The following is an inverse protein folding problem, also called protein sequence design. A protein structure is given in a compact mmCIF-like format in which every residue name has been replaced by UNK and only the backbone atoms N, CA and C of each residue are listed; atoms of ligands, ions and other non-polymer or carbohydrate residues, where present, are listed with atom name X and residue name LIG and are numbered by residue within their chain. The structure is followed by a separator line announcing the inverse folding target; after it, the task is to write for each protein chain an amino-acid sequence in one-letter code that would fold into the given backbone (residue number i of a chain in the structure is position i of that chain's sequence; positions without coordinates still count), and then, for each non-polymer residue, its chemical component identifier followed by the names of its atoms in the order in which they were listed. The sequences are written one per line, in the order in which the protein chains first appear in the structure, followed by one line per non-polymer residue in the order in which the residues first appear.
data_IF_597422574195
#
_entry.id   IF_597422574195
#
_cell.length_a   1.000
_cell.length_b   1.000
_cell.length_c   1.000
_cell.angle_alpha   90.00
_cell.angle_beta   90.00
_cell.angle_gamma   90.00
#
_symmetry.space_group_name_H-M   'P 1'
#
loop_
_entity.id
_entity.type
_entity.pdbx_description
1 polymer ?
#
# COMPACT_ATOMS: atom_id res chain seq x y z
N UNK A 1 -23.22 -6.71 -43.57
CA UNK A 1 -23.45 -6.52 -42.56
C UNK A 1 -21.86 -6.99 -41.87
N UNK A 2 -20.66 -6.21 -41.89
CA UNK A 2 -19.84 -6.88 -40.97
C UNK A 2 -19.67 -6.04 -39.27
N UNK A 3 -19.73 -6.99 -38.73
CA UNK A 3 -19.60 -6.94 -36.78
C UNK A 3 -18.06 -5.87 -36.48
N UNK A 4 -17.94 -5.15 -36.11
CA UNK A 4 -16.97 -4.90 -35.55
C UNK A 4 -16.09 -5.40 -34.09
N UNK A 5 -15.09 -6.37 -34.40
CA UNK A 5 -14.89 -6.68 -33.33
C UNK A 5 -13.52 -5.58 -31.92
N UNK A 6 -14.61 -5.05 -31.61
CA UNK A 6 -13.91 -4.16 -30.52
C UNK A 6 -13.38 -4.57 -29.40
N UNK A 7 -12.69 -5.88 -29.39
CA UNK A 7 -12.07 -6.21 -28.42
C UNK A 7 -10.51 -5.71 -28.21
N UNK A 8 -10.33 -4.98 -26.97
CA UNK A 8 -9.17 -4.55 -26.23
C UNK A 8 -8.24 -5.34 -26.44
N UNK A 9 -7.25 -6.06 -26.54
CA UNK A 9 -6.33 -7.12 -26.69
C UNK A 9 -6.56 -7.89 -25.37
N UNK A 10 -5.33 -9.23 -25.37
CA UNK A 10 -5.10 -9.87 -24.12
C UNK A 10 -4.77 -8.63 -22.89
N UNK A 11 -5.31 -8.85 -21.88
CA UNK A 11 -5.18 -8.23 -20.89
C UNK A 11 -3.58 -8.82 -20.30
N UNK A 12 -2.54 -7.56 -20.70
CA UNK A 12 -1.55 -7.94 -20.30
C UNK A 12 -0.92 -7.37 -19.31
N UNK A 13 -0.88 -8.71 -18.30
CA UNK A 13 0.08 -7.73 -17.13
C UNK A 13 1.22 -7.09 -17.06
N UNK A 14 0.79 -5.60 -17.04
CA UNK A 14 1.93 -4.75 -16.65
C UNK A 14 2.24 -4.90 -15.21
N UNK A 15 3.88 -5.40 -15.32
CA UNK A 15 3.79 -5.62 -13.52
C UNK A 15 4.33 -3.49 -12.98
N UNK A 16 3.71 -3.21 -12.46
CA UNK A 16 4.06 -2.10 -12.03
C UNK A 16 5.29 -1.95 -11.40
N UNK A 17 6.44 -1.30 -11.96
CA UNK A 17 7.34 -0.67 -11.41
C UNK A 17 7.66 -0.06 -10.56
N UNK A 18 7.90 -0.87 -8.86
CA UNK A 18 8.02 0.34 -7.58
C UNK A 18 8.97 0.55 -7.29
N UNK A 19 10.42 0.51 -8.33
CA UNK A 19 11.73 1.50 -8.30
C UNK A 19 11.67 2.44 -8.10
N UNK A 20 11.01 3.79 -9.04
CA UNK A 20 10.41 4.78 -9.13
C UNK A 20 10.25 5.56 -7.66
N UNK A 21 9.19 5.05 -7.13
CA UNK A 21 8.28 4.87 -5.71
C UNK A 21 9.32 4.87 -4.25
N UNK A 22 10.03 3.51 -4.62
CA UNK A 22 11.13 3.72 -3.60
C UNK A 22 11.95 4.53 -3.39
N UNK A 23 12.69 5.07 -5.10
CA UNK A 23 13.48 6.08 -5.07
C UNK A 23 13.16 7.79 -4.42
N UNK A 24 11.40 7.79 -4.83
CA UNK A 24 10.52 8.93 -4.20
C UNK A 24 10.45 9.16 -2.84
N UNK A 25 10.37 7.91 -1.98
CA UNK A 25 9.87 7.37 -0.44
C UNK A 25 11.75 7.96 -0.32
N UNK A 26 12.95 7.40 -0.42
CA UNK A 26 14.06 7.47 -0.06
C UNK A 26 14.44 9.12 -0.09
N UNK A 27 14.33 9.98 -1.06
CA UNK A 27 14.72 11.22 -1.35
C UNK A 27 13.64 12.00 -0.06
N UNK A 28 12.48 11.07 -0.09
CA UNK A 28 11.72 12.40 1.40
C UNK A 28 11.82 12.17 2.60
N UNK A 29 12.68 10.95 2.38
CA UNK A 29 13.56 10.57 4.07
C UNK A 29 14.46 11.58 4.31
N UNK A 30 15.53 11.76 3.22
CA UNK A 30 16.82 12.99 3.27
C UNK A 30 16.15 13.98 2.90
N UNK A 31 14.94 14.67 2.87
CA UNK A 31 14.85 15.82 2.50
C UNK A 31 14.20 16.82 3.98
N UNK A 32 14.94 17.82 4.09
CA UNK A 32 14.60 18.56 5.63
C UNK A 32 13.36 18.82 5.50
N UNK A 33 12.59 19.10 4.30
CA UNK A 33 11.55 19.89 4.50
C UNK A 33 10.24 19.05 4.53
N UNK A 34 10.51 17.61 5.08
CA UNK A 34 9.57 16.62 5.13
C UNK A 34 9.23 16.54 6.46
N UNK A 35 7.89 16.65 6.79
CA UNK A 35 7.30 16.57 8.15
C UNK A 35 8.23 15.25 8.96
N UNK A 36 8.40 15.83 9.89
CA UNK A 36 8.94 14.72 10.98
C UNK A 36 7.83 13.78 11.48
N UNK A 37 6.87 14.04 11.41
CA UNK A 37 5.61 13.32 11.81
C UNK A 37 5.28 12.01 10.83
N UNK A 38 5.79 12.45 9.37
CA UNK A 38 5.37 11.34 8.22
C UNK A 38 6.36 10.28 8.15
N UNK A 39 7.78 11.19 8.94
CA UNK A 39 8.79 9.85 8.93
C UNK A 39 8.42 8.43 9.16
N UNK A 40 7.43 8.18 10.35
CA UNK A 40 7.33 6.60 10.53
C UNK A 40 6.49 6.08 9.45
N UNK A 41 5.60 6.66 8.54
CA UNK A 41 4.60 6.15 7.81
C UNK A 41 5.32 6.05 6.90
N UNK A 42 6.30 6.94 6.18
CA UNK A 42 7.12 7.08 4.80
C UNK A 42 8.00 5.57 5.09
N UNK A 43 8.91 5.48 6.14
CA UNK A 43 9.69 3.95 6.62
C UNK A 43 8.78 2.78 6.80
N UNK A 44 7.79 2.57 6.97
CA UNK A 44 6.86 1.71 6.75
C UNK A 44 6.43 0.87 5.34
N UNK A 45 6.22 2.29 4.54
CA UNK A 45 5.78 1.97 3.36
C UNK A 45 7.17 1.54 2.69
N UNK A 46 8.47 2.26 2.86
CA UNK A 46 9.37 2.19 2.23
C UNK A 46 9.58 0.13 2.43
N UNK A 47 9.80 0.12 3.77
CA UNK A 47 9.91 -1.31 4.18
C UNK A 47 9.06 -2.29 3.26
N UNK A 48 7.46 -2.37 3.24
CA UNK A 48 6.78 -3.29 2.42
C UNK A 48 7.41 -3.32 0.91
N UNK A 49 7.72 -2.07 0.02
CA UNK A 49 7.89 -2.00 -1.33
C UNK A 49 9.67 -2.96 -1.53
N UNK A 50 10.14 -2.38 -0.33
CA UNK A 50 11.88 -3.38 0.11
C UNK A 50 11.81 -4.39 -0.05
N UNK A 51 10.55 -4.87 0.33
CA UNK A 51 10.10 -6.85 0.93
C UNK A 51 9.57 -7.06 -0.12
N UNK A 52 9.67 -6.58 -1.38
CA UNK A 52 8.19 -7.19 -2.48
C UNK A 52 6.92 -7.29 -2.00
N UNK A 53 6.42 -6.38 -0.97
CA UNK A 53 5.09 -6.77 -1.09
C UNK A 53 4.33 -5.64 -1.36
N UNK A 54 2.97 -5.56 -1.42
CA UNK A 54 1.89 -4.25 -1.83
C UNK A 54 2.04 -3.58 -0.16
N UNK A 55 2.32 -2.36 -0.28
CA UNK A 55 1.88 -1.57 0.98
C UNK A 55 0.81 -1.53 1.43
N UNK A 56 -0.41 -1.53 2.68
CA UNK A 56 -1.10 -1.15 2.25
C UNK A 56 -1.99 -0.03 2.05
N UNK A 57 -2.76 1.04 2.52
CA UNK A 57 -3.50 2.03 1.65
C UNK A 57 -3.58 3.16 2.41
N UNK A 58 -3.00 3.09 3.93
CA UNK A 58 -2.97 4.03 4.85
C UNK A 58 -2.11 3.55 6.03
N UNK A 59 -1.80 4.60 6.86
CA UNK A 59 -0.52 4.56 7.42
C UNK A 59 -0.77 5.63 8.82
N UNK A 60 -0.30 5.24 10.16
CA UNK A 60 -0.37 6.19 10.86
C UNK A 60 0.62 5.79 12.20
N UNK A 61 1.28 6.55 12.75
CA UNK A 61 2.19 6.13 13.50
C UNK A 61 3.41 4.65 13.14
N UNK A 62 3.23 5.01 11.82
CA UNK A 62 4.69 3.78 11.09
C UNK A 62 3.99 2.81 11.57
N UNK A 63 2.46 2.44 11.62
CA UNK A 63 1.41 1.09 11.51
C UNK A 63 0.84 1.06 10.23
N UNK A 64 0.14 -0.11 9.72
CA UNK A 64 -1.38 0.30 8.61
C UNK A 64 -1.98 -0.08 9.60
N UNK A 65 -3.52 0.88 9.38
CA UNK A 65 -4.36 0.98 9.84
C UNK A 65 -5.56 1.36 8.82
N UNK A 66 -6.63 0.79 9.87
CA UNK A 66 -8.20 0.83 8.53
C UNK A 66 -8.33 2.30 8.78
N UNK A 67 -9.51 2.81 8.16
CA UNK A 67 -10.04 4.17 8.18
C UNK A 67 -10.64 4.42 8.88
N UNK A 68 -11.53 3.18 9.62
CA UNK A 68 -12.08 3.32 11.01
C UNK A 68 -11.19 3.72 12.57
N UNK A 69 -10.14 3.09 12.19
CA UNK A 69 -9.10 3.79 13.03
C UNK A 69 -8.04 5.03 13.40
N UNK A 70 -8.57 5.51 11.93
CA UNK A 70 -8.10 6.94 11.76
C UNK A 70 -8.75 7.98 12.78
N UNK A 71 -6.93 8.31 13.42
CA UNK A 71 -7.30 9.87 14.27
C UNK A 71 -6.91 10.66 13.44
N UNK A 72 -7.37 11.75 13.28
CA UNK A 72 -7.72 12.75 12.57
C UNK A 72 -6.95 13.87 13.21
N UNK A 73 -6.40 13.74 14.67
CA UNK A 73 -5.36 14.42 15.29
C UNK A 73 -3.72 14.20 15.14
N UNK A 74 -3.20 13.33 14.43
CA UNK A 74 -2.57 12.87 14.38
C UNK A 74 -2.10 12.55 12.42
N UNK A 75 -0.49 12.92 11.65
CA UNK A 75 -0.44 12.34 10.71
C UNK A 75 -0.41 11.31 10.28
N UNK A 76 -1.57 11.13 8.98
CA UNK A 76 -1.84 9.72 8.46
C UNK A 76 -0.93 10.00 7.08
N UNK A 77 -0.29 9.02 6.60
CA UNK A 77 -0.06 8.70 5.09
C UNK A 77 -0.88 7.92 4.24
N UNK A 78 -0.89 8.32 2.85
CA UNK A 78 -1.88 7.82 2.15
C UNK A 78 -0.79 7.28 0.74
N UNK A 79 -0.76 5.81 0.80
CA UNK A 79 -0.37 5.41 -0.14
C UNK A 79 -1.00 4.97 -2.16
N UNK A 80 -0.51 5.14 -2.96
CA UNK A 80 -1.21 5.33 -4.24
C UNK A 80 -2.59 6.72 -4.40
N UNK A 81 -1.93 7.67 -4.99
CA UNK A 81 -2.40 8.76 -4.81
C UNK A 81 -4.05 8.16 -5.60
N UNK A 82 -5.14 9.01 -5.17
CA UNK A 82 -6.17 8.48 -5.34
C UNK A 82 -6.78 6.78 -5.74
N UNK A 83 -7.41 6.53 -4.76
CA UNK A 83 -9.01 5.97 -4.96
C UNK A 83 -9.09 5.35 -3.69
N UNK A 84 -10.19 5.85 -3.16
CA UNK A 84 -10.58 5.08 -1.67
C UNK A 84 -11.65 4.11 -2.29
N UNK A 85 -10.73 3.25 -2.03
CA UNK A 85 -11.44 1.76 -2.02
C UNK A 85 -11.20 0.95 -0.85
N UNK A 86 -12.33 0.54 -0.04
CA UNK A 86 -12.35 0.48 1.42
C UNK A 86 -11.13 -0.56 1.62
N UNK A 87 -10.45 -0.36 2.04
CA UNK A 87 -9.16 -0.93 2.49
C UNK A 87 -9.29 -1.98 3.22
N UNK A 88 -10.17 -2.07 4.29
CA UNK A 88 -9.79 -2.88 5.80
C UNK A 88 -10.05 -4.50 4.90
N UNK A 89 -9.85 -4.81 3.91
CA UNK A 89 -9.77 -6.47 3.09
C UNK A 89 -8.46 -7.08 2.72
N UNK A 90 -7.37 -6.13 2.62
CA UNK A 90 -6.39 -6.72 2.53
C UNK A 90 -5.34 -6.64 3.70
N UNK A 91 -5.75 -7.34 4.45
CA UNK A 91 -4.90 -8.13 5.57
C UNK A 91 -4.33 -9.62 5.03
N UNK A 92 -2.77 -9.41 5.01
CA UNK A 92 -2.29 -10.46 4.35
C UNK A 92 -3.07 -11.82 4.50
N UNK A 93 -3.42 -12.24 3.11
CA UNK A 93 -3.62 -13.77 3.37
C UNK A 93 -2.65 -15.34 4.47
N UNK A 94 -1.65 -14.96 4.58
CA UNK A 94 -0.74 -15.52 5.30
C UNK A 94 -0.89 -15.80 6.79
N UNK A 95 -1.97 -14.47 7.06
CA UNK A 95 -1.72 -14.25 8.70
C UNK A 95 -3.00 -15.00 9.46
N UNK A 96 -3.62 -15.94 8.69
CA UNK A 96 -4.96 -16.79 8.33
C UNK A 96 -4.16 -18.32 8.42
N UNK A 97 -3.50 -18.86 8.39
CA UNK A 97 -3.41 -19.88 8.46
C UNK A 97 -2.60 -20.87 9.58
N UNK A 98 -2.07 -19.85 11.10
CA UNK A 98 -2.02 -20.14 11.98
C UNK A 98 -2.82 -20.82 13.20
N UNK A 99 -3.89 -20.41 13.20
CA UNK A 99 -5.02 -19.92 13.81
C UNK A 99 -6.32 -21.67 13.89
N UNK A 100 -5.54 -22.99 12.83
CA UNK A 100 -6.34 -23.60 12.70
C UNK A 100 -5.58 -25.38 12.83
N UNK A 101 -4.53 -25.32 14.14
CA UNK A 101 -4.24 -27.08 14.13
C UNK A 101 -4.04 -26.75 15.45
N UNK A 102 -5.28 -26.70 16.74
CA UNK A 102 -4.92 -27.64 18.20
C UNK A 102 -6.39 -27.65 18.67
N UNK A 103 -6.69 -28.60 17.70
CA UNK A 103 -7.44 -29.68 18.76
C UNK A 103 -7.77 -31.06 18.47
N UNK A 104 -7.00 -31.63 18.99
CA UNK A 104 -6.96 -33.15 19.12
C UNK A 104 -8.19 -33.60 20.58
#
# INVERSE_FOLDING_TARGET
MSTLNNGFGPDIDIPIDTAPRIAELRLMLEDPATNPGQLPNIRAVLAEYEAGRTPSFLYQNGHPICIADLDFNKPSWVEGGNMLVNSCAYQNPQARMTTQAQTS
#
